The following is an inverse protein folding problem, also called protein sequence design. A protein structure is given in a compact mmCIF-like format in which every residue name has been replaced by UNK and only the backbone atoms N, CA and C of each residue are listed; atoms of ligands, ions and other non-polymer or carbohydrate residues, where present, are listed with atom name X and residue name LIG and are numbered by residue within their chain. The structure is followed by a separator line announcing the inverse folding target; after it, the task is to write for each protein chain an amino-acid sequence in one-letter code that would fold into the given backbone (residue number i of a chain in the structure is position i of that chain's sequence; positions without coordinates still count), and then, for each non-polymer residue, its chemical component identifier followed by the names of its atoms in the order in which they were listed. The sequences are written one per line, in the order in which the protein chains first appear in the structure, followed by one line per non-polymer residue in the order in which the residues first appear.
data_IF_493728574602
#
_entry.id   IF_493728574602
#
_cell.length_a   1.000
_cell.length_b   1.000
_cell.length_c   1.000
_cell.angle_alpha   90.00
_cell.angle_beta   90.00
_cell.angle_gamma   90.00
#
_symmetry.space_group_name_H-M   'P 1'
#
loop_
_entity.id
_entity.type
_entity.pdbx_description
1 polymer ?
#
# COMPACT_ATOMS: atom_id res chain seq x y z
N UNK A 1 58.11 -60.36 -21.57
CA UNK A 1 58.52 -60.20 -20.34
C UNK A 1 58.65 -58.60 -19.56
N UNK A 2 57.89 -57.74 -19.13
CA UNK A 2 58.57 -56.48 -18.48
C UNK A 2 56.95 -56.19 -17.79
N UNK A 3 57.73 -56.04 -16.52
CA UNK A 3 56.47 -55.69 -15.75
C UNK A 3 57.05 -53.95 -15.72
N UNK A 4 55.74 -53.20 -15.64
CA UNK A 4 55.16 -51.87 -15.67
C UNK A 4 55.18 -51.68 -13.73
N UNK A 5 55.75 -50.68 -13.12
CA UNK A 5 55.76 -50.43 -11.94
C UNK A 5 54.70 -49.18 -12.23
N UNK A 6 53.45 -49.32 -11.67
CA UNK A 6 52.57 -47.87 -11.58
C UNK A 6 52.14 -47.81 -10.59
N UNK A 7 52.60 -47.39 -9.58
CA UNK A 7 52.06 -46.97 -8.53
C UNK A 7 52.64 -46.30 -7.30
N UNK A 8 53.78 -45.94 -7.90
CA UNK A 8 54.60 -44.43 -6.99
C UNK A 8 54.47 -42.98 -7.21
N UNK A 9 53.28 -42.11 -8.38
CA UNK A 9 53.21 -41.02 -8.99
C UNK A 9 51.61 -40.70 -8.34
N UNK A 10 50.89 -42.05 -7.97
CA UNK A 10 49.72 -41.34 -7.32
C UNK A 10 49.71 -40.71 -5.79
N UNK A 11 50.91 -41.36 -5.16
CA UNK A 11 50.91 -40.94 -3.97
C UNK A 11 51.19 -39.30 -3.66
N UNK A 12 51.77 -39.01 -4.31
CA UNK A 12 53.03 -37.57 -4.53
C UNK A 12 51.41 -36.76 -4.97
N UNK A 13 50.72 -36.98 -5.86
CA UNK A 13 49.10 -35.90 -6.79
C UNK A 13 48.64 -36.05 -5.20
N UNK A 14 48.51 -37.03 -4.70
CA UNK A 14 47.39 -37.40 -3.50
C UNK A 14 47.95 -35.91 -2.62
N UNK A 15 49.02 -35.88 -1.57
CA UNK A 15 49.80 -35.66 -0.93
C UNK A 15 50.08 -34.20 -1.16
N UNK A 16 50.22 -34.15 -2.60
CA UNK A 16 50.20 -32.00 -3.33
C UNK A 16 49.23 -31.85 -3.00
N UNK A 17 47.32 -32.39 -3.38
CA UNK A 17 46.25 -31.65 -3.16
C UNK A 17 45.81 -31.32 -2.21
N UNK A 18 46.39 -32.89 -0.93
CA UNK A 18 45.67 -32.53 0.64
C UNK A 18 46.44 -31.10 1.22
N UNK A 19 47.69 -30.93 0.58
CA UNK A 19 48.53 -30.01 1.37
C UNK A 19 48.49 -28.73 0.38
N UNK A 20 47.82 -28.62 -0.70
CA UNK A 20 46.75 -27.18 -1.48
C UNK A 20 45.45 -27.27 -0.55
N UNK A 21 44.67 -27.49 -0.46
CA UNK A 21 43.36 -27.84 0.51
C UNK A 21 44.20 -27.13 1.55
N UNK A 22 44.74 -27.86 2.11
CA UNK A 22 45.38 -27.32 4.10
C UNK A 22 46.03 -25.78 3.69
N UNK A 23 46.61 -25.36 2.70
CA UNK A 23 47.12 -24.09 2.42
C UNK A 23 46.21 -22.89 2.11
N UNK A 24 45.38 -23.81 0.97
CA UNK A 24 43.86 -22.77 0.25
C UNK A 24 42.83 -22.46 2.08
N UNK A 25 42.33 -23.42 2.95
CA UNK A 25 42.10 -23.49 4.06
C UNK A 25 42.76 -22.48 4.77
N UNK A 26 43.88 -22.59 4.99
CA UNK A 26 44.55 -21.80 5.81
C UNK A 26 44.48 -20.33 5.41
N UNK A 27 44.94 -19.98 3.98
CA UNK A 27 44.82 -18.79 3.37
C UNK A 27 43.39 -18.08 3.44
N UNK A 28 42.22 -19.01 3.38
CA UNK A 28 40.89 -18.36 3.45
C UNK A 28 40.56 -18.05 4.61
N UNK A 29 41.28 -18.63 5.75
CA UNK A 29 41.09 -18.69 7.39
C UNK A 29 42.36 -17.67 7.97
N UNK A 30 43.16 -17.12 6.96
CA UNK A 30 43.37 -15.76 7.66
C UNK A 30 43.57 -14.51 6.54
N UNK A 31 43.11 -15.00 5.66
CA UNK A 31 42.68 -13.57 4.89
C UNK A 31 41.27 -13.61 4.70
N UNK A 32 39.75 -14.07 4.99
CA UNK A 32 38.75 -13.78 5.21
C UNK A 32 38.62 -13.30 7.23
N UNK A 33 38.89 -11.82 7.36
CA UNK A 33 38.49 -11.14 8.24
C UNK A 33 37.67 -11.83 9.13
N UNK A 34 37.50 -12.37 10.27
CA UNK A 34 36.79 -13.31 11.06
C UNK A 34 35.30 -12.33 11.07
N UNK A 35 34.53 -12.96 10.11
CA UNK A 35 33.22 -12.59 9.55
C UNK A 35 32.42 -12.45 11.14
N UNK A 36 32.56 -12.16 11.84
CA UNK A 36 32.02 -12.13 13.20
C UNK A 36 32.77 -10.49 13.63
N UNK A 37 33.33 -9.45 12.71
CA UNK A 37 33.92 -8.71 12.97
C UNK A 37 33.30 -7.42 11.76
N UNK A 38 32.33 -8.12 10.69
CA UNK A 38 31.67 -7.82 9.62
C UNK A 38 30.18 -7.36 10.07
N UNK A 39 29.67 -8.12 11.42
CA UNK A 39 28.37 -7.82 11.66
C UNK A 39 28.09 -6.77 12.22
N UNK A 40 27.04 -6.11 11.31
CA UNK A 40 26.81 -4.87 11.96
C UNK A 40 25.65 -5.01 13.29
N UNK A 41 26.48 -4.65 14.44
CA UNK A 41 25.87 -5.40 15.86
C UNK A 41 24.40 -4.37 16.17
N UNK A 42 23.90 -5.47 16.41
CA UNK A 42 22.17 -4.87 16.99
C UNK A 42 22.32 -3.51 18.01
N UNK A 43 23.24 -2.52 18.13
CA UNK A 43 23.69 -1.48 18.39
C UNK A 43 23.70 -0.07 17.56
N UNK A 44 23.84 -0.91 16.19
CA UNK A 44 23.46 0.56 14.94
C UNK A 44 22.42 0.30 14.74
N UNK A 45 21.48 -0.80 14.66
CA UNK A 45 20.08 -0.77 14.54
C UNK A 45 18.81 0.13 15.36
N UNK A 46 19.30 0.10 16.64
CA UNK A 46 19.02 0.46 18.18
C UNK A 46 19.38 2.35 17.52
N UNK A 47 20.41 2.22 17.14
CA UNK A 47 20.91 4.39 17.00
C UNK A 47 19.96 4.34 15.70
N UNK A 48 19.95 3.90 14.86
CA UNK A 48 19.19 4.48 13.24
C UNK A 48 17.53 4.12 14.10
N UNK A 49 17.48 3.41 15.06
CA UNK A 49 15.62 3.49 15.18
C UNK A 49 15.45 4.42 16.01
N UNK A 50 16.41 5.21 17.30
CA UNK A 50 16.03 6.20 18.14
C UNK A 50 16.11 7.18 17.17
N UNK A 51 17.18 7.27 16.00
CA UNK A 51 17.45 8.53 15.30
C UNK A 51 15.92 9.05 14.35
N UNK A 52 15.62 7.77 13.78
CA UNK A 52 14.31 7.81 13.16
C UNK A 52 13.38 8.38 13.78
N UNK A 53 13.03 7.70 14.78
CA UNK A 53 11.29 7.83 16.22
C UNK A 53 11.91 9.43 16.52
N UNK A 54 13.41 9.88 17.08
CA UNK A 54 12.97 11.30 17.56
C UNK A 54 12.96 12.34 16.42
N UNK A 55 13.29 11.69 15.20
CA UNK A 55 13.11 12.94 13.68
C UNK A 55 11.49 12.88 13.36
N UNK A 56 10.93 11.70 13.36
CA UNK A 56 9.64 11.73 12.93
C UNK A 56 8.55 12.31 13.47
N UNK A 57 8.25 13.47 12.62
CA UNK A 57 7.07 14.36 12.63
C UNK A 57 5.68 14.22 12.08
N UNK A 58 5.03 13.11 12.58
CA UNK A 58 3.80 12.83 11.90
C UNK A 58 2.89 13.96 12.20
N UNK A 59 3.01 14.76 11.24
CA UNK A 59 1.33 15.99 11.55
C UNK A 59 0.36 15.52 11.66
N UNK A 60 -0.33 14.28 11.09
CA UNK A 60 -1.54 14.19 11.56
C UNK A 60 -1.47 12.47 11.83
N UNK A 61 -2.12 12.28 13.01
CA UNK A 61 -2.39 11.17 13.57
C UNK A 61 -3.60 10.36 12.53
N UNK A 62 -3.30 8.97 11.61
CA UNK A 62 -3.84 8.46 11.18
C UNK A 62 -4.69 7.47 12.08
N UNK A 63 -6.06 7.86 11.22
CA UNK A 63 -7.46 6.75 11.84
C UNK A 63 -7.43 5.26 12.38
N UNK A 64 -6.21 4.63 11.55
CA UNK A 64 -5.79 3.30 11.33
C UNK A 64 -4.93 3.07 12.98
N UNK A 65 -4.05 4.23 13.42
CA UNK A 65 -3.69 3.45 14.74
C UNK A 65 -4.75 3.50 15.87
N UNK A 66 -6.17 3.76 15.84
CA UNK A 66 -7.36 3.52 16.71
C UNK A 66 -7.80 2.08 16.24
N UNK A 67 -7.82 1.76 14.88
CA UNK A 67 -8.78 0.73 14.86
C UNK A 67 -7.89 -0.78 14.27
N UNK A 68 -6.44 -0.39 14.83
CA UNK A 68 -5.54 -1.59 15.00
C UNK A 68 -5.42 -2.30 16.08
N UNK A 69 -6.14 -3.19 15.92
CA UNK A 69 -5.97 -4.62 17.80
C UNK A 69 -4.68 -4.82 17.83
N UNK A 70 -3.92 -3.93 18.77
CA UNK A 70 -2.40 -4.00 19.03
C UNK A 70 -1.92 -4.66 20.09
N UNK A 71 -3.19 -6.17 20.67
CA UNK A 71 -2.92 -7.16 21.40
C UNK A 71 -2.50 -8.35 20.19
N UNK A 72 -2.56 -8.44 19.13
CA UNK A 72 -2.61 -9.28 18.10
C UNK A 72 -0.86 -9.47 17.90
N UNK A 73 -0.48 -10.75 17.77
CA UNK A 73 1.40 -10.51 18.12
C UNK A 73 1.94 -10.49 16.78
N UNK A 74 0.76 -10.84 15.18
CA UNK A 74 1.62 -10.50 13.96
C UNK A 74 0.28 -9.85 12.80
N UNK A 75 0.88 -8.96 13.19
CA UNK A 75 0.19 -7.98 12.80
C UNK A 75 0.97 -7.02 10.72
N UNK A 76 -0.09 -7.07 10.20
CA UNK A 76 0.43 -7.02 8.72
C UNK A 76 -0.24 -5.71 8.44
N UNK A 77 0.53 -4.46 8.01
CA UNK A 77 0.06 -3.07 7.44
C UNK A 77 0.36 -2.97 6.30
N UNK A 78 -0.64 -3.22 5.14
CA UNK A 78 -0.45 -3.13 3.63
C UNK A 78 -1.17 -1.82 2.98
N UNK A 79 0.03 -1.75 1.90
CA UNK A 79 -0.62 -0.19 1.31
C UNK A 79 0.45 -0.03 0.17
N UNK A 80 0.03 0.90 -0.72
CA UNK A 80 0.38 1.13 -2.05
C UNK A 80 1.71 2.33 -1.49
N UNK A 81 2.56 2.33 -2.37
CA UNK A 81 4.07 3.50 -1.98
C UNK A 81 3.47 4.78 -1.81
N UNK A 82 4.28 5.25 -0.91
CA UNK A 82 4.04 6.80 -0.56
C UNK A 82 3.10 7.34 -0.09
N UNK A 83 2.16 6.60 0.94
CA UNK A 83 1.25 6.61 1.83
C UNK A 83 1.81 6.99 3.34
N UNK A 84 3.03 6.24 3.61
CA UNK A 84 3.16 7.29 4.51
C UNK A 84 3.35 5.73 6.32
N UNK A 85 3.23 4.74 5.16
CA UNK A 85 3.73 3.18 6.25
C UNK A 85 4.91 3.09 7.14
N UNK A 86 6.16 3.95 6.89
CA UNK A 86 7.60 4.23 7.58
C UNK A 86 7.02 5.01 8.74
N UNK A 87 6.27 5.80 8.31
CA UNK A 87 5.74 7.38 9.32
C UNK A 87 5.09 6.67 10.42
N UNK A 88 3.70 5.64 9.70
CA UNK A 88 3.05 4.83 10.67
C UNK A 88 3.81 3.88 11.46
N UNK A 89 4.42 3.28 11.14
CA UNK A 89 5.27 2.51 12.00
C UNK A 89 6.41 2.84 13.31
N UNK A 90 6.76 4.46 13.06
CA UNK A 90 7.61 5.43 13.81
C UNK A 90 6.57 5.90 14.66
N UNK A 91 5.52 6.45 14.30
CA UNK A 91 4.83 7.06 15.08
C UNK A 91 4.37 6.04 16.02
N UNK A 92 3.83 5.14 15.84
CA UNK A 92 3.44 3.92 16.58
C UNK A 92 4.37 3.80 17.65
N UNK A 93 6.20 3.50 17.46
CA UNK A 93 7.15 3.61 18.05
C UNK A 93 6.82 5.09 19.28
N UNK A 94 6.71 5.59 18.72
CA UNK A 94 6.95 7.65 19.14
C UNK A 94 6.21 7.47 20.41
N UNK A 95 4.76 6.72 20.29
CA UNK A 95 3.57 7.06 21.01
C UNK A 95 3.59 6.11 21.96
N UNK A 96 4.27 4.97 22.17
CA UNK A 96 4.04 3.98 22.92
C UNK A 96 5.59 3.42 23.54
N UNK A 97 6.57 3.63 23.30
CA UNK A 97 7.71 3.49 23.79
C UNK A 97 8.57 4.69 24.02
N UNK A 98 9.42 4.78 25.50
CA UNK A 98 10.40 5.24 25.31
C UNK A 98 11.51 4.65 24.21
N UNK A 99 12.21 5.85 23.62
CA UNK A 99 13.05 5.72 22.85
C UNK A 99 14.28 5.27 22.98
N UNK A 100 14.53 4.89 24.40
CA UNK A 100 15.89 4.63 25.00
C UNK A 100 15.56 2.73 25.87
N UNK A 101 14.00 2.75 25.64
CA UNK A 101 13.60 1.11 26.07
C UNK A 101 13.75 0.23 24.87
N UNK A 102 14.52 0.01 25.04
CA UNK A 102 15.00 -0.98 23.91
C UNK A 102 13.92 -2.62 23.37
N UNK A 103 12.88 -2.37 24.04
CA UNK A 103 11.96 -3.32 23.73
C UNK A 103 10.94 -3.23 22.65
N UNK A 104 11.38 -2.16 21.95
CA UNK A 104 10.93 -1.93 20.42
C UNK A 104 12.26 -1.61 19.69
N UNK A 105 12.13 -2.20 18.53
CA UNK A 105 13.32 -1.79 17.70
C UNK A 105 12.10 -1.83 16.03
N UNK A 106 12.80 -1.26 15.44
CA UNK A 106 12.31 -0.48 13.53
C UNK A 106 13.52 -1.14 13.02
N UNK A 107 13.27 -1.93 12.26
CA UNK A 107 14.14 -2.58 11.06
C UNK A 107 13.79 -2.36 9.54
N UNK A 108 14.76 -2.20 8.17
CA UNK A 108 14.03 -2.21 6.99
C UNK A 108 14.79 -2.81 6.34
N UNK A 109 13.86 -3.70 5.67
CA UNK A 109 14.51 -5.00 5.11
C UNK A 109 15.17 -4.56 3.14
N UNK A 110 15.26 -3.11 2.87
CA UNK A 110 16.20 -2.81 1.72
C UNK A 110 17.60 -3.10 2.74
N UNK A 111 17.82 -2.91 4.02
CA UNK A 111 19.45 -2.91 4.23
C UNK A 111 20.10 -4.13 3.76
N UNK A 112 21.28 -4.13 3.30
CA UNK A 112 21.93 -5.34 2.59
C UNK A 112 22.29 -6.23 3.58
N UNK A 113 22.03 -5.87 4.71
CA UNK A 113 22.14 -6.98 6.00
C UNK A 113 21.76 -7.57 6.36
N UNK A 114 20.25 -7.84 5.39
CA UNK A 114 19.17 -9.12 5.57
C UNK A 114 19.54 -9.64 4.01
N UNK A 115 20.18 -9.40 3.27
CA UNK A 115 20.49 -10.16 1.92
C UNK A 115 21.41 -11.62 2.31
N UNK A 116 22.03 -11.82 3.53
CA UNK A 116 22.56 -13.15 3.82
C UNK A 116 21.98 -13.37 5.35
N UNK A 117 20.76 -13.24 5.47
CA UNK A 117 20.77 -13.35 7.18
C UNK A 117 18.99 -13.63 7.09
N UNK A 118 18.39 -14.66 7.78
CA UNK A 118 17.25 -14.56 8.45
C UNK A 118 16.35 -14.01 8.92
N UNK A 119 15.23 -13.03 8.67
CA UNK A 119 14.37 -12.61 9.67
C UNK A 119 14.70 -13.43 11.05
N UNK A 120 14.17 -14.58 11.28
CA UNK A 120 13.79 -15.24 12.55
C UNK A 120 15.01 -15.50 13.53
N UNK A 121 16.99 -15.58 12.73
CA UNK A 121 17.70 -15.26 13.01
C UNK A 121 17.46 -13.85 14.32
N UNK A 122 17.50 -13.13 13.54
CA UNK A 122 18.14 -11.64 13.95
C UNK A 122 16.93 -11.15 15.09
N UNK A 123 15.40 -11.55 14.80
CA UNK A 123 14.20 -11.69 15.47
C UNK A 123 14.57 -12.30 16.88
N UNK A 124 15.30 -13.35 16.65
CA UNK A 124 15.84 -14.15 18.18
C UNK A 124 16.72 -13.59 18.82
N UNK A 125 18.06 -13.23 18.10
CA UNK A 125 18.90 -11.66 19.05
C UNK A 125 18.06 -10.83 19.33
N UNK A 126 17.26 -10.01 18.79
CA UNK A 126 16.60 -9.44 19.24
C UNK A 126 15.87 -9.36 20.74
N UNK A 127 14.95 -10.98 20.60
CA UNK A 127 14.38 -11.24 21.45
C UNK A 127 15.00 -11.87 22.97
N UNK A 128 16.38 -12.29 23.16
CA UNK A 128 16.98 -12.69 23.78
C UNK A 128 17.38 -11.52 24.73
N UNK A 129 17.94 -9.97 24.19
CA UNK A 129 18.02 -9.14 24.60
C UNK A 129 17.23 -8.39 25.28
N UNK A 130 15.77 -9.02 25.42
CA UNK A 130 14.98 -8.51 26.59
C UNK A 130 13.90 -7.67 25.14
N UNK A 131 14.07 -7.73 23.62
CA UNK A 131 13.15 -6.98 23.08
C UNK A 131 11.76 -7.58 22.86
N UNK A 132 10.52 -6.97 22.83
CA UNK A 132 9.32 -6.90 22.60
C UNK A 132 8.40 -6.94 21.25
N UNK A 133 9.17 -5.78 21.04
CA UNK A 133 8.09 -5.10 19.30
C UNK A 133 8.89 -5.03 18.89
N UNK A 134 9.03 -5.67 17.61
CA UNK A 134 9.68 -5.87 15.80
C UNK A 134 8.96 -5.44 15.13
N UNK A 135 9.05 -4.09 14.57
CA UNK A 135 8.67 -3.09 13.43
C UNK A 135 9.78 -3.51 12.60
N UNK A 136 9.35 -4.01 11.27
CA UNK A 136 9.58 -4.70 10.57
C UNK A 136 9.17 -3.99 8.98
N UNK A 137 9.80 -2.90 8.48
CA UNK A 137 9.47 -2.36 7.22
C UNK A 137 9.89 -3.16 5.63
N UNK A 138 8.87 -2.50 4.96
CA UNK A 138 9.25 -3.36 3.66
C UNK A 138 9.80 -5.08 3.36
N UNK A 139 8.71 -5.46 4.19
CA UNK A 139 8.85 -6.94 4.41
C UNK A 139 9.23 -8.32 2.78
N UNK A 140 8.46 -7.47 2.19
CA UNK A 140 8.04 -8.13 0.92
C UNK A 140 9.72 -8.19 0.11
N UNK A 141 10.69 -7.02 0.45
CA UNK A 141 12.10 -7.24 -0.29
C UNK A 141 12.85 -8.37 0.79
N UNK A 142 12.57 -9.44 1.59
CA UNK A 142 12.63 -10.74 2.13
C UNK A 142 12.32 -11.19 1.28
N UNK A 143 13.47 -12.54 0.36
CA UNK A 143 12.98 -13.75 -0.56
C UNK A 143 11.33 -14.73 0.52
N UNK A 144 12.25 -15.04 1.62
CA UNK A 144 11.84 -15.88 2.31
C UNK A 144 10.68 -15.30 3.64
N UNK A 145 10.37 -14.01 3.47
CA UNK A 145 9.82 -13.51 4.78
C UNK A 145 8.80 -13.98 5.37
N UNK A 146 7.79 -14.76 4.37
CA UNK A 146 6.62 -15.19 4.89
C UNK A 146 6.91 -16.63 5.87
N UNK A 147 7.57 -17.33 5.31
CA UNK A 147 8.28 -18.34 6.06
C UNK A 147 8.71 -18.09 7.65
N UNK A 148 9.70 -17.67 7.63
CA UNK A 148 10.53 -16.48 8.74
C UNK A 148 9.17 -15.93 9.24
N UNK A 149 8.93 -14.56 8.86
CA UNK A 149 7.56 -14.62 9.80
C UNK A 149 6.71 -15.37 10.65
N UNK A 150 6.54 -16.97 10.00
CA UNK A 150 5.97 -17.95 10.80
C UNK A 150 6.56 -18.52 11.87
N UNK A 151 7.85 -18.81 11.70
CA UNK A 151 8.90 -19.01 12.21
C UNK A 151 9.13 -18.49 13.70
N UNK A 152 9.27 -16.91 13.49
CA UNK A 152 9.27 -16.37 14.76
C UNK A 152 7.90 -16.15 15.49
N UNK A 153 6.97 -16.44 14.85
CA UNK A 153 5.87 -16.39 15.39
C UNK A 153 5.47 -17.51 16.48
N UNK A 154 5.96 -18.94 16.23
CA UNK A 154 6.29 -20.16 17.06
C UNK A 154 7.44 -20.16 17.61
N UNK A 155 8.27 -19.70 17.41
CA UNK A 155 9.87 -19.95 18.06
C UNK A 155 9.53 -18.63 19.53
N UNK A 156 9.20 -17.85 19.14
CA UNK A 156 9.57 -16.26 20.30
C UNK A 156 7.86 -16.31 20.65
N UNK A 157 6.95 -16.84 21.56
CA UNK A 157 5.95 -16.35 22.05
C UNK A 157 5.26 -14.93 22.30
N UNK A 158 6.36 -14.52 23.35
CA UNK A 158 6.51 -13.08 23.53
C UNK A 158 6.98 -12.20 22.99
N UNK A 159 7.30 -12.30 21.71
CA UNK A 159 7.78 -11.30 20.63
C UNK A 159 6.57 -11.20 19.85
N UNK A 160 6.21 -9.31 19.75
CA UNK A 160 5.30 -9.00 18.64
C UNK A 160 5.48 -8.29 17.62
N UNK A 161 5.19 -8.71 16.11
CA UNK A 161 5.94 -8.21 14.79
C UNK A 161 4.78 -7.44 13.96
N UNK A 162 5.08 -6.04 13.86
CA UNK A 162 4.42 -5.62 13.06
C UNK A 162 5.16 -5.01 12.03
N UNK A 163 4.77 -5.79 10.89
CA UNK A 163 5.30 -5.68 9.69
C UNK A 163 4.24 -4.65 8.47
N UNK A 164 5.32 -4.08 7.57
CA UNK A 164 5.07 -3.13 6.58
C UNK A 164 4.89 -4.02 4.80
N UNK A 165 4.09 -3.77 4.04
CA UNK A 165 4.11 -4.68 3.08
C UNK A 165 3.08 -3.63 1.70
N UNK A 166 3.50 -3.96 0.28
CA UNK A 166 2.70 -3.52 -0.73
C UNK A 166 1.15 -3.92 -0.93
N UNK A 167 0.71 -3.23 -1.26
CA UNK A 167 -1.12 -3.40 -1.52
C UNK A 167 -1.05 -4.38 -2.70
N UNK A 168 0.17 -5.30 -3.04
CA UNK A 168 -0.35 -5.88 -4.24
C UNK A 168 -0.32 -7.28 -3.59
N UNK A 169 0.62 -7.51 -2.20
CA UNK A 169 0.89 -8.84 -0.96
C UNK A 169 -0.81 -9.15 -0.46
N UNK A 170 -0.72 -10.59 -1.15
CA UNK A 170 -2.34 -11.20 -0.70
C UNK A 170 -1.62 -12.03 0.95
N UNK A 171 -1.86 -11.63 1.63
CA UNK A 171 -0.87 -12.11 2.65
C UNK A 171 -1.52 -13.37 3.54
N UNK A 172 -2.82 -13.61 3.16
CA UNK A 172 -3.49 -15.17 3.12
C UNK A 172 -3.80 -16.14 2.50
N UNK A 173 -4.22 -15.60 1.21
CA UNK A 173 -4.59 -16.48 -0.19
C UNK A 173 -2.70 -16.67 -0.42
N UNK A 174 -1.84 -16.04 -0.46
CA UNK A 174 -0.54 -16.37 -1.41
C UNK A 174 0.66 -16.77 -0.40
N UNK A 175 0.15 -16.89 1.03
CA UNK A 175 0.90 -17.08 2.09
C UNK A 175 0.23 -17.93 2.91
N UNK A 176 -0.24 -19.22 2.93
CA UNK A 176 -0.82 -20.33 3.50
C UNK A 176 -0.18 -20.77 4.82
N UNK A 177 1.04 -20.42 5.04
CA UNK A 177 1.85 -20.49 6.30
C UNK A 177 1.40 -19.46 7.42
N UNK A 178 0.83 -18.02 6.60
CA UNK A 178 0.45 -16.94 7.79
C UNK A 178 -1.57 -17.43 8.60
N UNK A 179 -1.83 -18.08 7.73
CA UNK A 179 -3.48 -18.26 8.19
C UNK A 179 -3.30 -18.16 9.86
N UNK A 180 -4.45 -17.97 9.99
CA UNK A 180 -4.96 -18.20 11.19
C UNK A 180 -3.91 -17.13 12.12
N UNK A 181 -2.80 -16.45 11.70
CA UNK A 181 -2.20 -15.80 13.04
C UNK A 181 -2.02 -14.38 12.86
N UNK A 182 -1.73 -13.89 11.05
CA UNK A 182 -1.62 -12.87 10.90
C UNK A 182 -2.94 -11.87 10.67
N UNK A 183 -3.17 -10.72 11.20
CA UNK A 183 -4.12 -9.66 11.05
C UNK A 183 -3.69 -8.52 10.13
N UNK A 184 -4.23 -8.34 9.17
CA UNK A 184 -4.53 -7.73 8.18
C UNK A 184 -4.70 -6.66 7.83
N UNK A 185 -4.21 -5.32 7.96
CA UNK A 185 -4.90 -4.21 7.93
C UNK A 185 -4.78 -3.03 6.67
N UNK A 186 -5.27 -2.38 5.90
CA UNK A 186 -4.91 -1.50 4.91
C UNK A 186 -4.93 -0.04 5.24
N UNK A 187 -3.04 0.69 5.37
CA UNK A 187 -2.82 2.01 5.36
C UNK A 187 -4.00 2.76 4.14
N UNK A 188 -4.43 3.48 4.08
CA UNK A 188 -4.54 4.04 2.91
C UNK A 188 -4.05 5.52 2.09
N UNK A 189 -4.07 6.26 1.15
CA UNK A 189 -4.11 7.62 1.62
C UNK A 189 -4.72 8.84 2.57
N UNK A 190 -4.30 9.96 2.46
CA UNK A 190 -4.96 10.64 3.67
C UNK A 190 -6.40 10.49 2.80
N UNK A 191 -7.73 10.34 3.93
CA UNK A 191 -8.87 11.64 4.15
C UNK A 191 -9.15 12.65 3.56
N UNK A 192 -10.16 13.46 2.62
CA UNK A 192 -10.21 14.55 2.73
C UNK A 192 -9.98 15.48 4.33
N UNK A 193 -10.87 14.30 5.02
CA UNK A 193 -10.89 15.07 6.54
C UNK A 193 -9.40 14.81 6.94
N UNK A 194 -8.73 14.21 7.33
CA UNK A 194 -6.99 14.39 7.10
C UNK A 194 -6.50 14.99 6.54
N UNK A 195 -6.71 15.28 5.56
CA UNK A 195 -5.87 16.52 4.93
C UNK A 195 -6.59 18.32 5.55
N UNK A 196 -7.69 18.47 5.67
CA UNK A 196 -8.12 19.35 5.96
C UNK A 196 -7.62 19.81 7.66
N UNK A 197 -8.14 18.86 8.38
CA UNK A 197 -7.38 18.84 9.70
C UNK A 197 -5.68 19.01 9.84
N UNK A 198 -5.14 18.75 8.87
CA UNK A 198 -3.72 19.00 8.44
C UNK A 198 -3.38 20.79 8.03
N UNK A 199 -4.14 20.64 7.05
CA UNK A 199 -4.08 22.20 6.27
C UNK A 199 -4.93 23.13 7.26
N UNK A 200 -5.66 23.08 8.32
CA UNK A 200 -6.33 24.56 8.76
C UNK A 200 -5.97 23.95 10.52
N UNK A 201 -5.30 23.06 10.79
CA UNK A 201 -5.09 23.11 12.30
C UNK A 201 -6.45 22.19 12.95
N UNK A 202 -7.61 21.98 12.23
CA UNK A 202 -8.66 21.81 13.63
C UNK A 202 -8.46 19.88 13.45
N UNK A 203 -9.38 19.81 14.00
CA UNK A 203 -9.38 18.20 14.37
C UNK A 203 -11.32 17.18 14.17
N UNK A 204 -11.27 17.59 12.93
CA UNK A 204 -12.47 16.60 12.86
C UNK A 204 -12.13 15.65 12.74
N UNK A 205 -14.00 14.77 13.80
CA UNK A 205 -13.53 13.29 13.49
C UNK A 205 -14.43 12.56 12.58
N UNK A 206 -14.08 11.40 12.28
CA UNK A 206 -14.69 10.73 11.24
C UNK A 206 -16.30 9.90 11.55
N UNK A 207 -16.89 10.25 10.90
CA UNK A 207 -17.98 9.90 10.95
C UNK A 207 -18.40 8.59 10.04
N UNK A 208 -19.32 7.53 10.90
CA UNK A 208 -19.87 6.88 9.74
C UNK A 208 -21.12 6.89 8.71
N UNK A 209 -21.23 6.26 7.62
CA UNK A 209 -22.00 6.37 6.92
C UNK A 209 -23.55 6.59 6.97
N UNK A 210 -24.09 5.68 8.03
CA UNK A 210 -24.74 5.76 8.84
C UNK A 210 -25.34 7.06 9.49
N UNK A 211 -24.17 7.80 9.60
CA UNK A 211 -24.83 9.07 10.79
C UNK A 211 -24.41 9.84 9.59
N UNK A 212 -23.73 10.09 8.43
CA UNK A 212 -23.64 10.74 7.54
C UNK A 212 -25.13 10.89 6.77
N UNK A 213 -25.51 10.05 6.31
CA UNK A 213 -26.94 9.65 6.00
C UNK A 213 -28.56 10.21 6.84
N UNK A 214 -28.26 9.83 7.88
CA UNK A 214 -29.17 10.69 8.99
C UNK A 214 -29.12 11.87 9.27
N UNK A 215 -27.87 12.74 9.17
CA UNK A 215 -27.69 13.77 10.02
C UNK A 215 -26.60 14.38 9.23
N UNK A 216 -26.37 14.56 7.95
CA UNK A 216 -25.40 15.18 7.18
C UNK A 216 -25.38 17.03 7.56
N UNK A 217 -27.49 17.15 7.44
CA UNK A 217 -27.27 19.05 7.58
C UNK A 217 -26.63 19.26 8.97
N UNK A 218 -26.73 18.46 10.01
CA UNK A 218 -26.53 19.36 11.34
C UNK A 218 -24.86 18.88 11.21
N UNK A 219 -24.19 17.74 11.04
CA UNK A 219 -22.89 17.64 10.24
C UNK A 219 -21.94 18.61 10.14
N UNK A 220 -22.50 19.06 8.37
CA UNK A 220 -22.20 20.21 8.29
C UNK A 220 -22.19 22.21 8.82
N UNK A 221 -23.46 21.92 9.53
CA UNK A 221 -23.57 22.62 10.80
C UNK A 221 -22.49 22.53 11.29
N UNK A 222 -22.22 21.81 12.16
CA UNK A 222 -20.74 22.01 12.76
C UNK A 222 -19.37 21.96 12.61
N UNK A 223 -19.41 22.07 10.88
CA UNK A 223 -18.14 21.93 10.48
C UNK A 223 -17.74 23.68 9.86
N UNK A 224 -19.06 23.86 9.33
CA UNK A 224 -19.05 24.92 8.65
C UNK A 224 -18.53 26.15 9.15
N UNK A 225 -18.72 26.97 10.14
CA UNK A 225 -18.21 27.58 11.14
C UNK A 225 -16.78 28.06 11.27
N UNK A 226 -16.03 26.37 11.14
CA UNK A 226 -14.37 26.17 11.04
C UNK A 226 -13.69 26.53 10.10
N UNK A 227 -14.59 25.88 8.95
CA UNK A 227 -13.72 25.78 7.58
C UNK A 227 -14.87 25.63 6.75
N UNK A 228 -14.20 26.45 5.82
CA UNK A 228 -15.36 26.26 3.85
C UNK A 228 -14.46 25.01 3.48
N UNK A 229 -15.45 23.66 3.51
CA UNK A 229 -14.83 22.87 2.96
C UNK A 229 -14.07 22.41 1.07
N UNK A 230 -15.08 23.14 0.69
CA UNK A 230 -15.39 23.16 -0.55
C UNK A 230 -14.06 24.15 -1.41
N UNK A 231 -13.34 24.83 -0.24
CA UNK A 231 -11.93 25.83 -0.59
C UNK A 231 -10.99 24.87 -0.75
N UNK A 232 -11.12 23.97 0.19
CA UNK A 232 -9.65 22.85 0.23
C UNK A 232 -10.33 21.26 -0.55
N UNK A 233 -11.24 21.49 -1.54
CA UNK A 233 -11.66 19.93 -2.13
C UNK A 233 -10.91 20.09 -3.30
N UNK A 234 -10.90 21.17 -4.12
CA UNK A 234 -10.10 20.51 -5.30
C UNK A 234 -8.72 20.81 -4.86
N UNK A 235 -8.09 21.07 -4.07
CA UNK A 235 -6.38 20.97 -3.77
C UNK A 235 -6.46 19.43 -3.23
N UNK A 236 -7.28 18.84 -2.76
CA UNK A 236 -7.33 17.52 -2.25
C UNK A 236 -7.27 16.46 -3.48
N UNK A 237 -8.39 17.04 -4.35
CA UNK A 237 -8.65 16.00 -5.60
C UNK A 237 -7.30 16.07 -6.90
N UNK A 238 -6.91 16.95 -6.54
CA UNK A 238 -5.41 17.45 -7.30
C UNK A 238 -3.97 16.63 -6.43
N UNK A 239 -4.13 17.21 -5.34
CA UNK A 239 -2.76 16.62 -4.40
C UNK A 239 -3.16 16.44 -3.10
N UNK A 240 -3.78 16.06 -2.57
CA UNK A 240 -3.97 15.59 -1.07
C UNK A 240 -3.92 14.52 -0.67
N UNK A 241 -4.08 13.41 -1.31
CA UNK A 241 -4.17 11.83 -1.34
C UNK A 241 -3.18 11.68 -0.67
N UNK A 242 -1.73 11.50 -1.11
CA UNK A 242 -0.67 11.27 -0.74
C UNK A 242 -0.10 12.49 0.15
N UNK A 243 0.39 11.60 1.46
CA UNK A 243 1.34 12.63 2.40
C UNK A 243 2.65 13.33 1.89
N UNK A 244 3.53 12.96 0.99
CA UNK A 244 4.32 13.76 0.42
C UNK A 244 3.74 14.76 -0.10
N UNK A 245 2.60 15.52 -0.51
CA UNK A 245 2.66 16.84 -0.51
C UNK A 245 2.69 18.03 0.25
N UNK A 246 3.34 17.79 1.56
CA UNK A 246 3.90 19.02 2.21
C UNK A 246 5.13 18.78 1.88
N UNK A 247 5.93 18.01 1.32
CA UNK A 247 7.28 18.78 0.96
C UNK A 247 7.63 19.51 -0.07
N UNK A 248 6.62 20.29 0.06
CA UNK A 248 6.17 21.74 -0.95
C UNK A 248 7.68 21.50 -2.32
N UNK A 249 7.65 20.01 -3.19
CA UNK A 249 8.69 19.79 -4.09
C UNK A 249 7.20 19.66 -5.71
N UNK A 250 8.08 19.08 -6.28
CA UNK A 250 6.92 18.77 -7.66
C UNK A 250 6.48 17.81 -7.54
N UNK A 251 4.87 18.49 -7.08
CA UNK A 251 4.27 16.73 -6.42
C UNK A 251 3.95 15.17 -7.64
N UNK A 252 3.55 16.20 -8.85
CA UNK A 252 3.07 15.29 -9.72
C UNK A 252 4.43 14.72 -10.57
N UNK A 253 5.53 15.03 -10.33
CA UNK A 253 6.97 14.34 -10.44
C UNK A 253 6.67 13.08 -9.42
N UNK A 254 7.16 13.58 -8.21
CA UNK A 254 7.27 12.28 -7.22
C UNK A 254 6.26 11.84 -7.09
N UNK A 255 4.71 11.68 -7.71
CA UNK A 255 4.11 10.60 -8.18
C UNK A 255 4.35 10.05 -9.27
N UNK A 256 4.43 10.75 -9.99
CA UNK A 256 5.28 9.81 -11.66
C UNK A 256 5.86 8.28 -11.29
N UNK A 257 7.29 9.01 -10.22
CA UNK A 257 8.23 8.39 -9.61
C UNK A 257 7.64 7.41 -8.75
N UNK A 258 6.48 7.73 -7.85
CA UNK A 258 5.94 6.56 -6.94
C UNK A 258 5.18 5.65 -8.18
N UNK A 259 4.79 6.24 -9.09
CA UNK A 259 3.55 5.23 -9.95
C UNK A 259 4.53 4.08 -10.59
N UNK A 260 5.73 4.88 -11.25
CA UNK A 260 7.02 4.19 -11.57
C UNK A 260 7.66 2.95 -10.61
N UNK A 261 7.81 2.91 -9.58
CA UNK A 261 8.47 2.40 -8.16
C UNK A 261 7.28 0.92 -8.10
N UNK A 262 6.12 1.59 -8.07
CA UNK A 262 4.91 0.22 -8.05
C UNK A 262 4.99 -0.83 -8.73
N UNK A 263 4.89 -0.12 -10.25
CA UNK A 263 5.01 -1.14 -11.66
C UNK A 263 6.69 -1.84 -11.79
N UNK A 264 7.78 -1.30 -11.35
CA UNK A 264 9.08 -1.71 -11.33
C UNK A 264 9.20 -2.24 -10.63
N UNK A 265 8.60 -2.03 -9.53
CA UNK A 265 8.95 -3.01 -8.28
C UNK A 265 8.29 -4.14 -8.08
N UNK A 266 7.02 -3.30 -7.29
CA UNK A 266 6.17 -3.79 -6.16
C UNK A 266 5.76 -5.10 -7.70
N UNK A 267 4.84 -4.74 -8.22
CA UNK A 267 4.08 -5.46 -9.11
C UNK A 267 4.95 -6.71 -9.65
N UNK A 268 6.29 -6.49 -10.58
CA UNK A 268 7.57 -7.01 -10.99
C UNK A 268 7.70 -8.30 -9.99
N UNK A 269 7.79 -7.85 -8.53
CA UNK A 269 8.76 -8.31 -7.60
C UNK A 269 7.76 -9.44 -7.53
N UNK A 270 6.56 -9.12 -7.27
CA UNK A 270 5.75 -9.61 -5.70
C UNK A 270 4.66 -10.84 -7.16
N UNK A 271 4.78 -10.25 -8.24
CA UNK A 271 3.94 -11.27 -9.34
C UNK A 271 4.38 -12.29 -10.59
N UNK A 272 6.30 -12.22 -9.75
CA UNK A 272 7.11 -12.94 -10.57
C UNK A 272 7.22 -12.49 -11.59
N UNK A 273 6.88 -11.08 -12.30
CA UNK A 273 7.06 -10.98 -14.14
C UNK A 273 8.00 -10.73 -14.76
N UNK A 274 8.71 -11.29 -15.79
CA UNK A 274 9.92 -10.49 -16.47
C UNK A 274 9.75 -9.09 -17.00
N UNK A 275 10.93 -8.61 -16.90
CA UNK A 275 11.18 -7.46 -16.95
C UNK A 275 10.90 -6.71 -18.49
N UNK A 276 10.59 -7.46 -19.51
CA UNK A 276 10.23 -7.30 -20.68
C UNK A 276 9.04 -7.25 -20.89
N UNK A 277 8.11 -7.25 -20.25
CA UNK A 277 6.77 -7.24 -19.85
C UNK A 277 6.14 -5.46 -19.42
N UNK A 278 7.28 -5.07 -19.06
CA UNK A 278 7.01 -3.40 -18.00
C UNK A 278 6.47 -2.55 -18.66
N UNK A 279 7.13 -2.90 -19.70
CA UNK A 279 6.62 -1.58 -20.86
C UNK A 279 4.89 -1.83 -21.44
N UNK A 280 4.83 -2.98 -21.95
CA UNK A 280 3.41 -3.09 -21.98
C UNK A 280 2.39 -3.04 -20.70
N UNK A 281 2.50 -3.10 -19.50
CA UNK A 281 1.82 -2.56 -18.71
C UNK A 281 1.77 -1.24 -18.08
N UNK A 282 3.06 -0.69 -18.62
CA UNK A 282 2.95 0.85 -18.41
C UNK A 282 2.18 1.62 -19.47
N UNK A 283 2.35 0.99 -20.74
CA UNK A 283 1.37 1.66 -21.65
C UNK A 283 -0.45 1.00 -21.30
N UNK A 284 -0.54 0.20 -21.04
CA UNK A 284 -1.90 -0.35 -20.62
C UNK A 284 -2.41 0.73 -19.53
N UNK A 285 -1.57 1.15 -18.43
CA UNK A 285 -1.86 1.40 -17.40
C UNK A 285 -2.43 3.22 -17.84
N UNK A 286 -1.43 3.63 -18.72
CA UNK A 286 -1.22 4.62 -19.76
C UNK A 286 -2.54 5.52 -20.33
N UNK A 287 -3.25 4.32 -21.48
CA UNK A 287 -4.18 4.13 -22.10
C UNK A 287 -5.76 3.79 -21.57
N UNK A 288 -5.47 3.44 -20.22
CA UNK A 288 -6.65 3.21 -19.01
C UNK A 288 -6.68 4.38 -18.35
N UNK A 289 -5.92 5.59 -18.41
CA UNK A 289 -6.16 6.88 -17.99
C UNK A 289 -6.90 7.77 -18.71
N UNK A 290 -6.24 7.51 -20.34
CA UNK A 290 -6.94 8.10 -21.03
C UNK A 290 -8.49 7.97 -21.78
N UNK A 291 -8.58 6.87 -21.24
CA UNK A 291 -9.71 5.83 -21.35
C UNK A 291 -11.00 7.04 -20.89
N UNK A 292 -10.54 6.76 -19.25
CA UNK A 292 -11.68 7.58 -18.33
C UNK A 292 -12.52 6.37 -17.63
N UNK A 293 -13.89 7.09 -17.09
CA UNK A 293 -14.27 5.99 -16.14
C UNK A 293 -14.94 5.20 -16.96
N UNK A 294 -14.69 4.48 -17.51
CA UNK A 294 -15.77 3.79 -18.56
C UNK A 294 -15.44 1.87 -18.80
N UNK A 295 -15.68 1.07 -18.95
CA UNK A 295 -15.89 0.02 -19.49
C UNK A 295 -14.84 -0.42 -20.54
N UNK A 296 -13.61 -0.71 -20.00
CA UNK A 296 -12.19 -1.09 -20.99
C UNK A 296 -12.60 -1.88 -22.46
N UNK A 297 -12.32 -1.57 -23.76
CA UNK A 297 -12.29 -2.23 -24.43
C UNK A 297 -10.99 -3.01 -24.87
N UNK A 298 -11.32 -4.37 -24.05
CA UNK A 298 -9.89 -5.19 -23.73
C UNK A 298 -9.29 -5.64 -25.39
N UNK A 299 -10.37 -5.60 -26.70
CA UNK A 299 -10.06 -6.27 -27.79
C UNK A 299 -8.51 -4.95 -28.39
N UNK A 300 -9.29 -3.76 -28.05
CA UNK A 300 -8.40 -2.71 -28.65
C UNK A 300 -6.93 -2.62 -27.76
N UNK A 301 -7.20 -2.33 -26.34
CA UNK A 301 -6.51 -2.88 -25.69
C UNK A 301 -5.28 -3.81 -25.97
N UNK A 302 -6.13 -5.22 -26.29
CA UNK A 302 -4.80 -6.18 -26.39
C UNK A 302 -4.16 -5.83 -27.86
N UNK A 303 -4.69 -5.19 -28.95
CA UNK A 303 -3.89 -4.53 -30.21
C UNK A 303 -3.01 -3.83 -29.93
N UNK A 304 -3.24 -2.66 -29.02
CA UNK A 304 -2.45 -1.54 -28.70
C UNK A 304 -1.10 -1.66 -27.96
N UNK A 305 -1.30 -2.99 -27.05
CA UNK A 305 -0.07 -3.70 -26.18
C UNK A 305 0.52 -4.59 -26.84
N UNK A 306 -0.15 -5.15 -28.04
CA UNK A 306 0.52 -5.96 -28.85
C UNK A 306 0.26 -7.33 -27.86
N UNK A 307 -0.82 -7.95 -27.27
CA UNK A 307 -1.07 -9.02 -26.25
C UNK A 307 -2.29 -9.68 -26.44
N UNK A 308 -2.35 -10.96 -25.71
CA UNK A 308 -3.56 -11.96 -25.45
C UNK A 308 -4.72 -11.19 -24.78
N UNK A 309 -5.98 -11.16 -25.08
CA UNK A 309 -7.40 -10.46 -24.20
C UNK A 309 -7.04 -10.86 -22.75
N UNK A 310 -6.59 -12.18 -22.67
CA UNK A 310 -6.44 -12.71 -21.20
C UNK A 310 -5.37 -12.18 -20.50
N UNK A 311 -4.20 -11.89 -21.25
CA UNK A 311 -3.19 -10.70 -20.86
C UNK A 311 -3.38 -9.68 -20.51
N UNK A 312 -4.13 -8.91 -21.14
CA UNK A 312 -4.51 -7.64 -20.54
C UNK A 312 -5.14 -7.61 -19.47
N UNK A 313 -6.49 -8.74 -19.43
CA UNK A 313 -7.14 -8.87 -18.30
C UNK A 313 -6.33 -8.85 -16.47
N UNK A 314 -5.31 -10.08 -16.84
CA UNK A 314 -4.46 -10.22 -15.95
C UNK A 314 -3.61 -8.85 -15.71
N UNK A 315 -3.36 -8.01 -16.35
CA UNK A 315 -2.60 -6.47 -16.25
C UNK A 315 -3.52 -5.76 -15.66
N UNK A 316 -4.77 -5.70 -15.88
CA UNK A 316 -5.61 -4.84 -14.97
C UNK A 316 -5.96 -5.32 -13.34
N UNK A 317 -5.65 -6.96 -13.20
CA UNK A 317 -5.99 -7.57 -12.23
C UNK A 317 -4.75 -7.03 -11.22
N UNK A 318 -3.24 -6.82 -11.91
CA UNK A 318 -2.38 -6.70 -11.25
C UNK A 318 -1.99 -4.87 -11.40
N UNK A 319 -2.80 -4.10 -11.79
CA UNK A 319 -2.36 -2.98 -11.35
C UNK A 319 -4.14 -2.40 -10.32
N UNK A 320 -5.08 -3.20 -10.38
CA UNK A 320 -5.89 -2.73 -9.61
C UNK A 320 -4.89 -3.11 -8.08
N UNK A 321 -4.88 -4.60 -8.25
CA UNK A 321 -4.41 -5.23 -6.95
C UNK A 321 -3.21 -4.21 -6.10
N UNK A 322 -2.39 -2.99 -7.10
CA UNK A 322 -1.04 -1.93 -6.62
C UNK A 322 -2.07 -1.16 -6.79
N UNK A 323 -3.31 -0.57 -6.72
CA UNK A 323 -3.87 0.35 -6.22
C UNK A 323 -3.51 1.35 -7.15
N UNK A 324 -3.51 1.23 -8.36
CA UNK A 324 -3.08 2.26 -9.21
C UNK A 324 -4.66 2.53 -10.17
N UNK A 325 -5.18 1.36 -9.82
CA UNK A 325 -6.81 1.22 -10.70
C UNK A 325 -7.47 0.52 -9.89
N UNK A 326 -9.12 0.92 -9.92
CA UNK A 326 -10.49 0.27 -9.26
C UNK A 326 -11.05 -0.24 -10.51
N UNK A 327 -11.21 -1.48 -10.42
CA UNK A 327 -12.18 -1.91 -10.97
C UNK A 327 -13.66 -2.27 -10.72
N UNK A 328 -14.82 -1.58 -11.02
CA UNK A 328 -15.83 -1.60 -10.78
C UNK A 328 -17.21 -2.64 -11.33
N UNK A 329 -17.95 -3.60 -10.85
CA UNK A 329 -18.71 -4.68 -11.38
C UNK A 329 -20.23 -4.71 -11.09
N UNK A 330 -20.80 -5.22 -11.66
CA UNK A 330 -22.24 -5.38 -11.24
C UNK A 330 -22.25 -6.16 -9.95
N UNK A 331 -23.40 -6.17 -9.27
CA UNK A 331 -23.58 -7.24 -8.28
C UNK A 331 -23.48 -8.41 -8.97
N UNK A 332 -22.99 -9.65 -8.10
CA UNK A 332 -22.10 -11.13 -8.47
C UNK A 332 -21.64 -11.12 -9.19
N UNK A 333 -20.97 -9.73 -9.51
CA UNK A 333 -19.64 -10.23 -10.47
C UNK A 333 -18.59 -9.72 -10.13
N UNK A 334 -17.19 -10.57 -10.31
CA UNK A 334 -15.98 -10.23 -10.37
C UNK A 334 -15.15 -10.43 -11.31
N UNK A 335 -14.05 -10.63 -11.04
CA UNK A 335 -12.84 -11.00 -11.52
C UNK A 335 -12.70 -12.63 -11.86
N UNK A 336 -12.68 -13.07 -12.83
CA UNK A 336 -11.94 -12.76 -13.98
C UNK A 336 -12.85 -12.08 -15.17
N UNK A 337 -14.09 -11.81 -14.76
CA UNK A 337 -15.24 -10.94 -16.03
C UNK A 337 -15.16 -9.77 -16.25
N UNK A 338 -14.69 -9.29 -17.54
CA UNK A 338 -14.58 -7.70 -17.92
C UNK A 338 -15.75 -6.81 -16.71
N UNK A 339 -14.36 -6.13 -16.38
CA UNK A 339 -15.13 -5.13 -15.17
C UNK A 339 -16.68 -4.00 -15.58
N UNK A 340 -17.20 -3.77 -15.55
CA UNK A 340 -17.97 -2.70 -15.81
C UNK A 340 -17.31 -1.22 -16.08
N UNK A 341 -16.82 -0.78 -15.28
CA UNK A 341 -15.45 0.36 -15.17
C UNK A 341 -14.54 0.16 -14.43
N UNK A 342 -13.43 0.99 -15.53
CA UNK A 342 -12.22 0.91 -15.07
C UNK A 342 -12.08 2.17 -14.52
N UNK A 343 -11.49 2.89 -13.18
CA UNK A 343 -11.29 4.07 -13.24
C UNK A 343 -9.56 3.85 -12.52
N UNK A 344 -9.06 5.46 -12.48
CA UNK A 344 -7.69 5.25 -11.35
C UNK A 344 -8.09 5.30 -10.13
N UNK A 345 -7.22 4.82 -9.12
CA UNK A 345 -7.52 4.62 -7.48
C UNK A 345 -7.79 5.83 -6.73
N UNK A 346 -7.02 6.81 -7.42
CA UNK A 346 -7.41 8.04 -6.56
C UNK A 346 -7.46 9.47 -7.45
N UNK A 347 -7.98 10.25 -7.46
CA UNK A 347 -7.84 11.65 -8.29
C UNK A 347 -6.58 12.24 -9.02
N UNK A 348 -5.92 12.14 -7.72
CA UNK A 348 -4.01 12.75 -7.94
C UNK A 348 -3.41 11.77 -9.01
N UNK A 349 -4.08 10.58 -8.78
CA UNK A 349 -3.03 9.84 -10.15
C UNK A 349 -4.22 10.19 -11.41
N UNK A 350 -4.80 11.29 -11.83
CA UNK A 350 -5.87 11.36 -13.12
C UNK A 350 -4.98 12.56 -13.35
N UNK A 351 -4.60 13.35 -12.72
CA UNK A 351 -4.25 14.92 -13.04
C UNK A 351 -2.27 14.17 -13.02
N UNK A 352 -1.72 13.65 -12.27
CA UNK A 352 -0.35 13.20 -13.03
C UNK A 352 -0.15 12.53 -14.18
N UNK A 353 -1.12 11.58 -14.25
CA UNK A 353 -0.52 10.77 -15.81
C UNK A 353 -1.39 11.63 -16.89
N UNK A 354 -2.23 12.77 -16.98
CA UNK A 354 -2.83 13.17 -18.08
C UNK A 354 -3.74 14.33 -18.01
N UNK A 355 -2.96 15.71 -17.17
CA UNK A 355 -4.11 16.81 -16.65
C UNK A 355 -4.71 17.34 -17.45
N UNK A 356 -5.09 17.27 -18.72
CA UNK A 356 -5.01 17.94 -19.88
C UNK A 356 -6.42 17.56 -20.37
N UNK A 357 -6.64 16.34 -20.13
CA UNK A 357 -8.58 15.68 -20.60
C UNK A 357 -8.87 15.49 -19.52
N UNK A 358 -8.98 15.78 -18.14
CA UNK A 358 -9.26 14.90 -16.66
C UNK A 358 -11.09 15.63 -16.80
N UNK A 359 -11.65 14.88 -16.45
CA UNK A 359 -13.14 15.38 -16.96
C UNK A 359 -13.16 15.49 -15.27
N UNK A 360 -14.17 16.36 -15.15
CA UNK A 360 -14.70 16.89 -13.26
C UNK A 360 -15.79 15.79 -13.34
N UNK A 361 -16.92 15.06 -13.54
CA UNK A 361 -17.72 13.73 -13.13
C UNK A 361 -16.54 12.90 -13.20
N UNK A 362 -15.82 12.41 -13.67
CA UNK A 362 -14.84 11.20 -13.43
C UNK A 362 -13.97 11.42 -12.21
N UNK A 363 -13.56 12.37 -12.29
CA UNK A 363 -12.91 12.63 -10.84
C UNK A 363 -13.75 12.45 -9.58
N UNK A 364 -15.13 13.85 -9.47
CA UNK A 364 -16.31 13.06 -8.23
C UNK A 364 -16.35 11.50 -8.48
N UNK A 365 -16.46 10.87 -9.18
CA UNK A 365 -17.15 9.36 -9.18
C UNK A 365 -15.54 8.46 -8.46
N UNK A 366 -14.42 8.40 -9.04
CA UNK A 366 -13.37 8.34 -8.56
C UNK A 366 -12.86 8.44 -6.71
N UNK A 367 -13.44 9.76 -6.92
CA UNK A 367 -13.57 10.49 -5.36
C UNK A 367 -14.30 9.33 -4.04
N UNK A 368 -15.57 9.10 -4.90
CA UNK A 368 -16.48 8.68 -4.42
C UNK A 368 -16.70 7.36 -3.96
N UNK A 369 -15.77 6.27 -5.34
CA UNK A 369 -15.32 5.44 -4.71
C UNK A 369 -14.63 4.94 -4.24
N UNK A 370 -13.51 5.69 -4.02
CA UNK A 370 -11.74 5.44 -3.57
C UNK A 370 -12.43 5.48 -2.25
N UNK A 371 -13.30 6.77 -1.88
CA UNK A 371 -13.76 7.10 -0.18
C UNK A 371 -14.99 5.24 0.23
N UNK A 372 -15.67 5.28 -0.06
CA UNK A 372 -16.70 4.38 -0.02
C UNK A 372 -15.75 3.02 -0.01
N UNK A 373 -15.03 2.90 -0.51
CA UNK A 373 -14.03 1.11 -0.69
C UNK A 373 -13.08 1.36 0.47
N UNK A 374 -13.35 1.71 1.46
CA UNK A 374 -12.76 1.68 2.61
C UNK A 374 -13.48 0.62 3.40
N UNK A 375 -14.69 1.04 3.92
CA UNK A 375 -15.75 0.20 4.81
C UNK A 375 -16.61 -0.65 3.56
N UNK A 376 -17.05 -0.21 2.47
CA UNK A 376 -18.50 -0.41 1.69
C UNK A 376 -17.56 -1.22 0.38
N UNK A 377 -18.65 -1.74 -0.23
CA UNK A 377 -18.94 -2.75 -1.04
C UNK A 377 -19.25 -1.54 -2.07
N UNK A 378 -18.61 -1.25 -3.31
CA UNK A 378 -19.23 -0.62 -4.29
C UNK A 378 -19.56 -1.35 -5.58
N UNK A 379 -21.15 -1.44 -6.07
CA UNK A 379 -20.95 -1.88 -7.33
C UNK A 379 -21.75 -0.84 -8.39
N UNK A 380 -21.72 -1.67 -9.48
CA UNK A 380 -21.95 -0.68 -10.91
C UNK A 380 -23.28 -0.83 -10.65
N UNK A 381 -24.43 0.08 -10.80
CA UNK A 381 -26.01 -0.32 -10.85
C UNK A 381 -26.45 -0.20 -12.34
N UNK A 382 -27.53 -0.41 -12.82
CA UNK A 382 -28.22 -0.76 -13.59
C UNK A 382 -28.06 0.24 -14.67
N UNK A 383 -28.13 1.70 -14.52
CA UNK A 383 -27.66 2.52 -15.57
C UNK A 383 -26.38 3.35 -15.17
N UNK A 384 -25.62 3.92 -15.97
CA UNK A 384 -24.32 4.58 -16.29
C UNK A 384 -24.00 5.50 -14.97
N UNK A 385 -24.71 6.32 -14.51
CA UNK A 385 -24.26 7.10 -13.83
C UNK A 385 -24.96 6.45 -12.23
N UNK A 386 -25.39 5.41 -12.07
CA UNK A 386 -25.56 4.69 -10.12
C UNK A 386 -24.41 4.01 -10.20
N UNK A 387 -23.81 4.10 -9.01
CA UNK A 387 -23.26 2.93 -7.95
C UNK A 387 -24.48 2.74 -6.49
N UNK A 388 -24.50 1.23 -6.33
CA UNK A 388 -24.82 0.87 -5.57
C UNK A 388 -23.51 0.56 -4.22
N UNK A 389 -24.48 0.14 -3.22
CA UNK A 389 -23.23 0.52 -1.96
C UNK A 389 -23.84 -0.10 -0.71
N UNK A 390 -23.34 -1.30 -0.49
CA UNK A 390 -23.66 -2.28 0.43
C UNK A 390 -24.85 -3.35 -0.05
N UNK A 391 -24.87 -3.48 -1.35
CA UNK A 391 -26.14 -3.64 -2.10
C UNK A 391 -27.56 -3.90 -2.15
N UNK A 392 -27.37 -2.66 -1.18
CA UNK A 392 -28.80 -2.03 -0.75
C UNK A 392 -29.28 -0.33 -0.89
N UNK A 393 -28.20 0.44 -1.02
CA UNK A 393 -28.31 2.10 -1.05
C UNK A 393 -27.59 2.65 -2.58
N UNK A 394 -28.41 3.33 -3.05
CA UNK A 394 -28.46 3.68 -4.48
C UNK A 394 -27.73 5.28 -4.42
N UNK A 395 -26.61 5.39 -5.04
CA UNK A 395 -26.09 6.37 -5.18
C UNK A 395 -26.30 7.25 -7.14
N UNK A 396 -26.52 8.64 -6.78
CA UNK A 396 -25.74 9.12 -8.34
C UNK A 396 -25.10 10.52 -7.28
N UNK A 397 -23.70 10.65 -7.99
CA UNK A 397 -23.01 11.22 -8.17
C UNK A 397 -23.47 12.72 -9.49
N UNK A 398 -23.55 13.54 -9.03
CA UNK A 398 -24.09 15.02 -10.06
C UNK A 398 -23.70 16.26 -9.40
N UNK A 399 -23.65 17.03 -10.23
CA UNK A 399 -23.22 18.24 -9.98
C UNK A 399 -24.41 18.92 -9.65
N UNK A 400 -24.32 19.98 -8.55
CA UNK A 400 -25.61 20.81 -7.82
C UNK A 400 -26.24 21.52 -9.21
N UNK A 401 -25.83 21.95 -9.97
CA UNK A 401 -25.86 23.07 -10.97
C UNK A 401 -26.84 22.74 -12.07
N UNK A 402 -26.58 21.51 -12.16
CA UNK A 402 -27.45 20.44 -13.15
C UNK A 402 -28.66 20.26 -12.89
N UNK A 403 -28.90 19.86 -11.06
CA UNK A 403 -30.15 19.26 -10.91
C UNK A 403 -31.52 19.64 -10.17
N UNK A 404 -30.89 21.11 -10.36
CA UNK A 404 -32.30 21.95 -10.34
C UNK A 404 -33.96 22.33 -11.18
N UNK A 405 -33.13 21.38 -12.31
CA UNK A 405 -34.93 21.17 -13.36
C UNK A 405 -35.24 19.57 -13.38
N UNK A 406 -34.59 18.93 -12.31
CA UNK A 406 -35.38 17.40 -12.42
C UNK A 406 -35.36 16.95 -10.87
N UNK A 407 -36.78 16.22 -11.01
CA UNK A 407 -37.48 15.79 -9.57
C UNK A 407 -36.46 14.69 -8.94
N UNK A 408 -35.99 14.95 -7.93
CA UNK A 408 -35.48 13.96 -7.17
C UNK A 408 -35.81 12.76 -6.73
N UNK A 409 -35.65 11.23 -6.92
CA UNK A 409 -35.76 10.35 -6.38
C UNK A 409 -36.02 9.74 -5.05
N UNK A 410 -37.09 9.46 -4.18
CA UNK A 410 -36.89 9.06 -2.94
C UNK A 410 -35.96 7.92 -2.73
N UNK A 411 -35.69 7.09 -3.30
CA UNK A 411 -35.09 5.57 -3.46
C UNK A 411 -33.64 5.72 -4.01
N UNK A 412 -33.01 7.12 -3.85
CA UNK A 412 -31.68 7.38 -4.72
C UNK A 412 -31.37 8.81 -3.86
N UNK A 413 -29.84 8.53 -3.54
CA UNK A 413 -29.07 9.41 -2.44
C UNK A 413 -28.24 10.00 -3.97
N UNK A 414 -28.56 11.57 -3.66
CA UNK A 414 -27.53 12.10 -4.51
C UNK A 414 -26.23 12.63 -4.01
N UNK A 415 -25.10 11.90 -4.33
CA UNK A 415 -23.77 12.72 -3.64
C UNK A 415 -23.22 14.00 -4.51
N UNK A 416 -23.83 15.12 -4.27
CA UNK A 416 -23.44 16.96 -4.55
C UNK A 416 -22.22 17.12 -4.87
N UNK A 417 -21.69 17.49 -5.66
CA UNK A 417 -20.60 18.65 -6.13
C UNK A 417 -20.96 19.82 -6.47
N UNK A 418 -20.10 20.19 -5.88
CA UNK A 418 -20.45 22.34 -6.34
C UNK A 418 -21.07 22.73 -5.11
N UNK A 419 -21.23 22.36 -3.94
CA UNK A 419 -22.16 22.48 -3.02
C UNK A 419 -21.13 22.59 -1.48
N UNK A 420 -21.99 23.51 -0.56
CA UNK A 420 -21.27 23.26 0.57
C UNK A 420 -22.65 22.23 1.91
N UNK A 421 -24.08 22.38 1.42
CA UNK A 421 -24.79 22.36 1.99
C UNK A 421 -25.89 20.94 1.29
N UNK A 422 -26.31 20.19 1.72
CA UNK A 422 -27.03 18.85 0.81
C UNK A 422 -28.47 19.03 2.29
N UNK A 423 -29.58 18.53 1.29
CA UNK A 423 -31.08 19.01 2.12
C UNK A 423 -31.52 17.76 1.80
N UNK A 424 -32.38 16.93 2.45
CA UNK A 424 -32.91 15.81 2.66
C UNK A 424 -32.16 14.57 1.91
N UNK A 425 -32.38 13.80 0.74
CA UNK A 425 -31.19 12.98 0.29
C UNK A 425 -30.50 12.91 -0.60
N UNK A 426 -29.70 14.57 -0.76
CA UNK A 426 -28.93 15.38 -1.30
C UNK A 426 -27.56 15.28 -0.44
N UNK A 427 -26.96 14.78 -0.45
CA UNK A 427 -25.38 15.30 0.42
C UNK A 427 -24.15 15.70 -0.11
N UNK A 428 -23.67 16.62 0.22
CA UNK A 428 -22.64 17.28 -0.04
C UNK A 428 -21.63 16.08 -0.50
N UNK A 429 -21.00 15.94 -1.50
CA UNK A 429 -19.90 14.94 -2.05
C UNK A 429 -18.64 15.13 -1.21
N UNK A 430 -18.31 16.07 -0.76
CA UNK A 430 -16.96 16.24 -0.18
C UNK A 430 -17.23 15.45 1.24
N UNK A 431 -18.14 15.70 1.67
CA UNK A 431 -18.76 15.02 3.28
C UNK A 431 -18.16 13.52 3.51
N UNK A 432 -18.41 13.04 2.28
CA UNK A 432 -18.37 11.41 2.20
C UNK A 432 -16.57 11.23 2.60
N UNK A 433 -15.76 12.09 2.07
CA UNK A 433 -14.39 12.56 2.74
C UNK A 433 -13.95 12.39 4.20
N UNK A 434 -15.00 12.27 5.16
CA UNK A 434 -15.08 11.97 6.68
C UNK A 434 -15.19 10.88 6.83
N UNK A 435 -15.65 9.70 6.45
CA UNK A 435 -15.53 8.28 6.75
C UNK A 435 -14.51 8.22 7.45
N UNK A 436 -13.48 8.45 6.96
CA UNK A 436 -12.25 8.01 7.64
C UNK A 436 -10.99 9.08 8.04
#
# INVERSE_FOLDING_TARGET
MAKYPFRAQNYNFFLIFCHIEFAISKFISNFVPKIEDVWIKMEEFFRTHTYLVEHTNAAVRRTLMDEINWNDRLIGIKGTRGIGKTTFLLQYAKEHFDVNDRKCLYVNMNNFYFQGRGIADFAGEFYHEGGRVLLIDQVFKHPEWSPELRKCHDLYPNLKIVFTGSSVMRLKEENPELNGIVKSYNLRGFSFREFLNLKTGNQFRAYTLDEILSDHERIVKDILPNVSPQSYFQDYLHHGFYPFFQEQRNYSENLLKTMNMVTEVDILLIKQIELKYLTKIKKLFYLLALEGNKAPNVSWLAQEIETSRATVMNYIKYLADARLINMIYPKDCAFPKKPSKVMMHNSNLMYAIYPIAVKKQDVMETFFVNTMWKDHKVNKGAKDDFYIVDDKLKFKICNALDVEKKKFRQDTIYARFNTEVGRDNQIPLWLLGFLY
#
